data_IF_020025534347
#
_entry.id   IF_020025534347
#
_cell.length_a   1.000
_cell.length_b   1.000
_cell.length_c   1.000
_cell.angle_alpha   90.00
_cell.angle_beta   90.00
_cell.angle_gamma   90.00
#
_symmetry.space_group_name_H-M   'P 1'
#
loop_
_entity.id
_entity.type
_entity.pdbx_description
1 polymer ?
#
# COMPACT_ATOMS: atom_id res chain seq x y z
N UNK A 1 -46.05 -31.32 54.03
CA UNK A 1 -45.76 -30.90 52.34
C UNK A 1 -44.67 -31.45 52.32
N UNK A 2 -44.80 -32.62 51.37
CA UNK A 2 -43.18 -33.04 50.56
C UNK A 2 -42.98 -32.60 49.12
N UNK A 3 -42.15 -32.06 49.53
CA UNK A 3 -41.61 -31.04 48.66
C UNK A 3 -41.26 -32.14 46.92
N UNK A 4 -41.33 -32.31 46.33
CA UNK A 4 -40.74 -33.72 45.16
C UNK A 4 -39.39 -32.97 44.65
N UNK A 5 -38.33 -33.93 45.66
CA UNK A 5 -37.02 -33.36 44.72
C UNK A 5 -36.28 -33.66 43.42
N UNK A 6 -37.48 -34.58 42.80
CA UNK A 6 -37.56 -35.26 41.69
C UNK A 6 -37.10 -34.57 40.44
N UNK A 7 -37.88 -33.00 40.53
CA UNK A 7 -38.24 -32.10 39.40
C UNK A 7 -37.16 -31.15 39.02
N UNK A 8 -36.52 -30.97 40.45
CA UNK A 8 -35.47 -30.13 40.18
C UNK A 8 -34.17 -30.82 39.73
N UNK A 9 -33.53 -31.61 39.59
CA UNK A 9 -32.60 -32.46 39.04
C UNK A 9 -32.68 -32.22 37.55
N UNK A 10 -34.34 -32.63 37.09
CA UNK A 10 -34.29 -32.80 35.63
C UNK A 10 -34.41 -31.11 34.75
N UNK A 11 -34.39 -30.43 35.83
CA UNK A 11 -34.40 -28.92 34.83
C UNK A 11 -33.00 -28.59 34.95
N UNK A 12 -32.13 -28.97 36.29
CA UNK A 12 -30.60 -28.49 35.93
C UNK A 12 -29.98 -29.73 35.21
N UNK A 13 -30.51 -30.84 34.80
CA UNK A 13 -29.94 -31.65 33.67
C UNK A 13 -29.41 -31.26 32.48
N UNK A 14 -31.29 -30.66 31.96
CA UNK A 14 -31.82 -30.24 30.61
C UNK A 14 -31.09 -28.69 30.21
N UNK A 15 -30.09 -27.94 31.62
CA UNK A 15 -30.31 -26.91 31.51
C UNK A 15 -28.10 -26.38 31.37
N UNK A 16 -27.73 -27.98 31.80
CA UNK A 16 -25.96 -28.21 31.56
C UNK A 16 -26.26 -28.49 30.03
N UNK A 17 -27.12 -29.72 29.30
CA UNK A 17 -27.08 -30.32 27.93
C UNK A 17 -27.12 -29.12 27.13
N UNK A 18 -28.58 -27.83 27.34
CA UNK A 18 -28.47 -26.56 26.13
C UNK A 18 -27.11 -25.90 26.34
N UNK A 19 -26.23 -25.85 27.11
CA UNK A 19 -25.15 -24.54 27.41
C UNK A 19 -23.89 -25.75 26.86
N UNK A 20 -24.05 -26.79 26.88
CA UNK A 20 -22.53 -27.36 26.11
C UNK A 20 -22.96 -27.76 24.97
N UNK A 21 -24.05 -27.41 23.88
CA UNK A 21 -24.44 -27.39 22.65
C UNK A 21 -23.86 -26.09 21.97
N UNK A 22 -23.99 -24.86 22.61
CA UNK A 22 -23.85 -23.96 22.02
C UNK A 22 -22.16 -23.54 21.71
N UNK A 23 -21.46 -24.94 22.05
CA UNK A 23 -20.32 -24.47 22.25
C UNK A 23 -19.31 -25.25 21.08
N UNK A 24 -20.02 -25.89 20.09
CA UNK A 24 -19.58 -26.40 19.30
C UNK A 24 -19.90 -25.70 17.91
N UNK A 25 -20.41 -24.41 17.61
CA UNK A 25 -21.33 -23.74 16.29
C UNK A 25 -20.10 -22.30 15.47
N UNK A 26 -18.81 -23.07 15.99
CA UNK A 26 -18.16 -22.13 15.19
C UNK A 26 -16.42 -22.40 14.90
N UNK A 27 -16.54 -23.42 13.88
CA UNK A 27 -15.17 -23.56 13.05
C UNK A 27 -15.48 -23.97 11.33
N UNK A 28 -16.51 -23.67 11.08
CA UNK A 28 -16.89 -24.83 9.65
C UNK A 28 -16.19 -24.31 8.70
N UNK A 29 -16.65 -22.19 7.95
CA UNK A 29 -16.31 -21.50 7.62
C UNK A 29 -14.89 -21.29 6.84
N UNK A 30 -13.75 -21.72 8.14
CA UNK A 30 -12.53 -21.61 8.14
C UNK A 30 -11.91 -22.69 7.28
N UNK A 31 -12.69 -23.99 7.43
CA UNK A 31 -12.23 -25.47 6.60
C UNK A 31 -12.38 -25.70 4.89
N UNK A 32 -12.99 -24.44 4.41
CA UNK A 32 -13.55 -24.30 3.22
C UNK A 32 -13.45 -23.06 2.40
N UNK A 33 -12.37 -22.76 3.26
CA UNK A 33 -11.74 -21.61 2.23
C UNK A 33 -10.59 -21.59 1.91
N UNK A 34 -10.34 -21.35 0.65
CA UNK A 34 -11.19 -20.60 -0.49
C UNK A 34 -12.22 -21.66 -1.48
N UNK A 35 -13.44 -21.28 -1.38
CA UNK A 35 -14.41 -22.32 -2.35
C UNK A 35 -15.07 -21.37 -3.33
N UNK A 36 -14.33 -21.03 -3.68
CA UNK A 36 -15.16 -19.84 -4.60
C UNK A 36 -13.69 -18.91 -5.25
N UNK A 37 -13.99 -18.34 -6.61
CA UNK A 37 -13.06 -17.16 -6.73
C UNK A 37 -12.77 -15.67 -5.86
N UNK A 38 -11.30 -15.99 -6.05
CA UNK A 38 -11.22 -15.05 -5.10
C UNK A 38 -10.77 -13.16 -5.95
N UNK A 39 -11.00 -12.34 -5.45
CA UNK A 39 -11.40 -11.03 -6.58
C UNK A 39 -10.31 -10.10 -5.41
N UNK A 40 -9.01 -9.62 -6.34
CA UNK A 40 -8.10 -8.99 -6.04
C UNK A 40 -8.66 -7.57 -6.50
N UNK A 41 -9.02 -6.63 -5.42
CA UNK A 41 -9.60 -5.63 -6.26
C UNK A 41 -7.70 -4.68 -5.94
N UNK A 42 -7.85 -3.83 -6.63
CA UNK A 42 -6.58 -2.93 -7.59
C UNK A 42 -7.46 -1.57 -7.46
N UNK A 43 -6.81 -0.35 -6.75
CA UNK A 43 -7.92 0.24 -6.71
C UNK A 43 -6.80 1.43 -7.61
N UNK A 44 -6.59 1.04 -8.51
CA UNK A 44 -5.56 1.71 -10.11
C UNK A 44 -6.18 1.94 -11.56
N UNK A 45 -5.62 2.37 -12.07
CA UNK A 45 -6.02 1.48 -13.61
C UNK A 45 -4.97 0.30 -13.63
N UNK A 46 -5.62 -0.34 -15.25
CA UNK A 46 -4.55 -1.63 -15.48
C UNK A 46 -3.24 -1.16 -16.30
N UNK A 47 -2.19 -2.15 -16.31
CA UNK A 47 -0.96 -1.25 -16.92
C UNK A 47 0.11 -0.88 -16.03
N UNK A 48 0.23 -0.40 -14.77
CA UNK A 48 0.75 0.59 -13.87
C UNK A 48 1.57 -0.81 -13.15
N UNK A 49 2.82 0.01 -12.53
CA UNK A 49 3.70 -0.77 -11.63
C UNK A 49 2.79 -2.07 -10.41
N UNK A 50 1.55 -0.76 -9.69
CA UNK A 50 0.69 -1.97 -8.58
C UNK A 50 -0.04 -2.81 -9.54
N UNK A 51 -0.70 -2.58 -10.34
CA UNK A 51 -1.40 -3.67 -11.00
C UNK A 51 -0.85 -4.65 -12.03
N UNK A 52 0.73 -4.67 -12.20
CA UNK A 52 1.74 -5.60 -12.47
C UNK A 52 2.46 -6.39 -11.43
N UNK A 53 2.39 -6.12 -10.06
CA UNK A 53 2.63 -6.22 -8.83
C UNK A 53 1.27 -7.15 -8.68
N UNK A 54 -0.13 -6.98 -8.52
CA UNK A 54 -1.11 -7.45 -8.09
C UNK A 54 -1.29 -9.18 -8.74
N UNK A 55 -1.23 -8.69 -10.18
CA UNK A 55 -1.39 -9.80 -11.24
C UNK A 55 0.03 -11.10 -11.38
N UNK A 56 0.89 -10.48 -10.86
CA UNK A 56 1.92 -11.70 -10.04
C UNK A 56 1.74 -12.31 -9.24
N UNK A 57 1.18 -11.13 -7.72
CA UNK A 57 0.91 -12.13 -6.98
C UNK A 57 -0.30 -13.07 -6.86
N UNK A 58 -1.55 -12.37 -7.79
CA UNK A 58 -2.45 -13.40 -8.28
C UNK A 58 -2.37 -14.88 -8.72
N UNK A 59 -1.47 -14.53 -9.68
CA UNK A 59 -1.14 -15.84 -10.58
C UNK A 59 -0.89 -17.07 -9.39
N UNK A 60 0.42 -16.32 -8.33
CA UNK A 60 0.70 -17.26 -7.28
C UNK A 60 -0.41 -17.75 -6.17
N UNK A 61 -1.03 -16.64 -5.96
CA UNK A 61 -2.27 -17.05 -4.94
C UNK A 61 -3.05 -18.07 -5.46
N UNK A 62 -3.28 -18.07 -7.35
CA UNK A 62 -4.90 -19.08 -7.59
C UNK A 62 -3.87 -20.50 -7.67
N UNK A 63 -2.44 -20.77 -7.84
CA UNK A 63 -1.48 -22.28 -7.59
C UNK A 63 -1.73 -22.25 -5.89
N UNK A 64 -1.38 -21.77 -5.63
CA UNK A 64 -1.15 -22.08 -4.09
C UNK A 64 -2.40 -22.62 -2.97
N UNK A 65 -3.25 -21.73 -3.55
CA UNK A 65 -4.97 -21.98 -3.00
C UNK A 65 -5.86 -23.04 -3.72
N UNK A 66 -5.10 -23.22 -4.74
CA UNK A 66 -6.27 -24.37 -5.79
C UNK A 66 -7.90 -23.44 -6.19
N UNK A 67 -7.73 -21.87 -6.06
CA UNK A 67 -8.69 -21.75 -6.51
C UNK A 67 -8.67 -20.31 -7.19
N UNK A 68 -9.55 -19.97 -8.30
CA UNK A 68 -8.78 -18.54 -9.23
C UNK A 68 -8.53 -17.49 -8.50
N UNK A 69 -7.34 -17.14 -8.94
CA UNK A 69 -7.77 -14.98 -8.16
C UNK A 69 -7.88 -14.49 -9.24
N UNK A 70 -8.72 -13.55 -9.13
CA UNK A 70 -8.44 -12.61 -10.33
C UNK A 70 -8.49 -11.09 -10.11
N UNK A 71 -7.91 -10.23 -10.83
CA UNK A 71 -7.49 -8.89 -10.66
C UNK A 71 -8.61 -8.25 -10.92
N UNK A 72 -8.92 -7.33 -10.09
CA UNK A 72 -10.24 -5.91 -10.67
C UNK A 72 -10.20 -4.85 -10.77
N UNK A 73 -9.45 -4.21 -11.28
CA UNK A 73 -9.03 -2.65 -11.27
C UNK A 73 -10.37 -2.02 -11.18
N UNK A 74 -10.56 -1.13 -9.99
CA UNK A 74 -11.61 -0.05 -9.45
C UNK A 74 -10.69 1.77 -9.49
N UNK A 75 -10.60 2.01 -10.41
CA UNK A 75 -9.48 2.85 -9.95
C UNK A 75 -10.70 4.69 -9.66
N UNK A 76 -10.07 5.30 -9.49
CA UNK A 76 -11.12 6.85 -9.23
C UNK A 76 -10.66 7.02 -7.59
N UNK A 77 -11.11 8.68 -7.64
CA UNK A 77 -10.46 9.58 -6.47
C UNK A 77 -9.24 8.81 -6.20
N UNK A 78 -8.24 9.00 -6.19
CA UNK A 78 -6.98 8.35 -5.53
C UNK A 78 -7.02 7.50 -4.89
N UNK A 79 -7.56 6.14 -5.22
CA UNK A 79 -8.22 4.81 -4.95
C UNK A 79 -9.29 5.01 -4.16
N UNK A 80 -10.06 5.58 -3.80
CA UNK A 80 -11.03 5.75 -2.54
C UNK A 80 -12.10 4.77 -3.41
N UNK A 81 -12.08 4.72 -4.28
CA UNK A 81 -13.00 3.55 -5.08
C UNK A 81 -13.48 2.22 -4.94
N UNK A 82 -11.53 1.84 -5.41
CA UNK A 82 -11.51 0.55 -4.79
C UNK A 82 -11.57 0.07 -3.34
N UNK A 83 -10.56 0.93 -2.27
CA UNK A 83 -11.20 1.05 -1.32
C UNK A 83 -12.41 0.93 -0.87
N UNK A 84 -13.39 1.53 -0.68
CA UNK A 84 -14.38 1.58 -0.74
C UNK A 84 -15.30 0.11 -0.97
N UNK A 85 -15.00 -0.17 -2.29
CA UNK A 85 -15.87 -1.43 -2.66
C UNK A 85 -15.46 -2.52 -1.69
N UNK A 86 -14.42 -2.65 -1.35
CA UNK A 86 -13.24 -3.65 -0.25
C UNK A 86 -14.11 -3.52 1.25
N UNK A 87 -14.16 -2.22 1.68
CA UNK A 87 -14.66 -2.29 2.85
C UNK A 87 -16.19 -2.21 3.37
N UNK A 88 -16.72 -2.77 1.84
CA UNK A 88 -18.30 -3.19 2.06
C UNK A 88 -18.69 -4.79 1.74
N UNK A 89 -17.38 -4.74 1.21
CA UNK A 89 -17.91 -6.74 0.56
C UNK A 89 -17.87 -7.28 1.95
N UNK A 90 -18.66 -8.52 1.80
CA UNK A 90 -18.62 -9.82 2.24
C UNK A 90 -17.33 -10.18 3.33
N UNK A 91 -16.68 -10.08 4.59
CA UNK A 91 -15.99 -10.61 4.80
C UNK A 91 -15.47 -12.05 5.30
N UNK A 92 -15.32 -12.78 3.97
CA UNK A 92 -15.55 -14.10 3.50
C UNK A 92 -14.30 -14.37 3.28
N UNK A 93 -13.30 -13.27 3.03
CA UNK A 93 -11.54 -13.65 2.63
C UNK A 93 -12.26 -13.79 0.95
N UNK A 94 -12.84 -13.86 0.33
CA UNK A 94 -13.11 -13.77 -1.35
C UNK A 94 -12.75 -12.51 -1.73
N UNK A 95 -13.04 -11.09 -1.30
CA UNK A 95 -12.82 -9.78 -1.85
C UNK A 95 -11.78 -9.28 -1.11
N UNK A 96 -10.32 -9.14 -1.92
CA UNK A 96 -9.68 -8.98 -0.95
C UNK A 96 -8.66 -7.60 -1.63
N UNK A 97 -8.41 -6.22 -0.78
CA UNK A 97 -7.83 -5.56 -1.43
C UNK A 97 -6.21 -5.55 -1.56
N UNK A 98 -5.79 -5.13 -2.98
CA UNK A 98 -4.20 -4.67 -2.69
C UNK A 98 -4.24 -3.18 -3.23
N UNK A 99 -3.08 -2.76 -2.56
CA UNK A 99 -2.87 -1.70 -2.54
C UNK A 99 -1.99 -1.15 -2.05
N UNK A 100 -1.72 0.45 -1.83
CA UNK A 100 -0.65 1.30 -1.44
C UNK A 100 -0.59 2.26 -0.46
N UNK A 101 0.35 2.83 -0.17
CA UNK A 101 0.03 4.01 0.99
C UNK A 101 -1.03 5.07 0.53
N UNK A 102 -0.90 5.47 -0.31
CA UNK A 102 -2.04 6.74 -1.01
C UNK A 102 -3.12 6.54 -0.55
N UNK A 103 -4.33 5.57 -0.69
CA UNK A 103 -5.51 5.31 -0.53
C UNK A 103 -5.74 5.07 0.64
N UNK A 104 -5.13 4.34 1.66
CA UNK A 104 -5.07 3.93 3.01
C UNK A 104 -4.69 5.23 4.46
N UNK A 105 -3.21 6.35 3.31
CA UNK A 105 -2.91 6.80 4.68
C UNK A 105 -2.63 8.50 4.19
N UNK A 106 -2.58 8.53 3.10
CA UNK A 106 -2.46 10.28 2.67
C UNK A 106 -4.26 10.56 2.15
N UNK A 107 -4.50 9.97 1.37
CA UNK A 107 -6.34 10.21 0.77
C UNK A 107 -7.02 10.58 1.78
N UNK A 108 -7.29 9.37 3.06
CA UNK A 108 -8.22 9.90 4.28
C UNK A 108 -8.40 11.12 4.81
N UNK A 109 -6.66 11.38 5.08
CA UNK A 109 -7.03 13.13 5.13
C UNK A 109 -7.09 14.21 4.89
N UNK A 110 -8.09 13.65 3.70
CA UNK A 110 -7.96 15.10 2.32
C UNK A 110 -9.12 14.93 1.94
N UNK A 111 -10.13 13.97 1.99
CA UNK A 111 -11.62 13.76 2.09
C UNK A 111 -12.61 13.67 3.04
N UNK A 112 -13.33 13.46 2.82
CA UNK A 112 -14.48 13.83 3.94
C UNK A 112 -15.11 12.13 4.15
N UNK A 113 -14.61 11.15 3.49
CA UNK A 113 -15.14 9.67 3.89
C UNK A 113 -14.22 9.18 4.92
N UNK A 114 -13.35 9.87 5.51
CA UNK A 114 -12.90 9.77 6.93
C UNK A 114 -11.98 8.62 7.14
N UNK A 115 -11.59 7.85 8.00
CA UNK A 115 -10.25 6.75 8.27
C UNK A 115 -10.89 5.76 7.53
N UNK A 116 -10.59 4.66 6.68
CA UNK A 116 -11.07 3.58 5.96
C UNK A 116 -10.31 2.68 6.58
N UNK A 117 -9.27 2.80 7.44
CA UNK A 117 -8.40 1.68 8.39
C UNK A 117 -9.21 0.92 8.94
N UNK A 118 -9.92 1.27 9.63
CA UNK A 118 -10.62 0.41 11.11
C UNK A 118 -11.64 -0.36 10.00
N UNK A 119 -12.02 -0.06 9.16
CA UNK A 119 -12.93 -0.64 7.70
C UNK A 119 -12.06 -2.07 7.27
N UNK A 120 -11.00 -1.97 7.54
CA UNK A 120 -10.10 -3.38 6.90
C UNK A 120 -9.17 -3.97 8.09
N UNK A 121 -9.26 -5.49 7.68
CA UNK A 121 -7.88 -6.09 8.00
C UNK A 121 -6.97 -6.23 7.36
N UNK A 122 -5.30 -6.07 8.19
CA UNK A 122 -4.48 -6.22 7.12
C UNK A 122 -4.59 -7.77 7.14
N UNK A 123 -3.70 -8.30 6.10
CA UNK A 123 -3.12 -9.66 5.55
C UNK A 123 -1.80 -9.57 5.60
N UNK A 124 -0.81 -8.55 5.10
CA UNK A 124 0.61 -8.42 4.76
C UNK A 124 0.83 -7.81 3.53
N UNK A 125 2.73 -6.95 3.73
CA UNK A 125 2.96 -6.40 2.92
C UNK A 125 3.23 -7.63 1.81
N UNK A 126 3.32 -7.13 0.34
CA UNK A 126 4.38 -7.70 -0.60
C UNK A 126 5.28 -7.12 -0.80
N UNK A 127 5.51 -5.70 -1.13
CA UNK A 127 6.88 -5.14 -1.49
C UNK A 127 6.67 -3.53 -0.67
N UNK A 128 7.65 -3.26 -0.79
CA UNK A 128 8.16 -1.32 -0.51
C UNK A 128 8.68 -0.92 -1.93
N UNK A 129 8.25 0.23 -2.40
CA UNK A 129 8.79 0.78 -3.61
C UNK A 129 9.66 2.44 -2.53
N UNK A 130 11.14 2.23 -3.12
CA UNK A 130 11.59 3.76 -2.74
C UNK A 130 11.18 4.35 -3.99
N UNK A 131 11.51 5.72 -3.12
CA UNK A 131 11.38 7.33 -4.06
C UNK A 131 12.70 7.63 -4.31
N UNK A 132 12.44 8.32 -5.59
CA UNK A 132 13.91 9.15 -5.87
C UNK A 132 13.83 10.41 -6.15
N UNK A 133 14.41 11.25 -5.57
CA UNK A 133 14.61 12.52 -6.09
C UNK A 133 15.41 12.21 -7.47
N UNK A 134 14.97 13.09 -8.71
CA UNK A 134 15.55 12.75 -9.78
C UNK A 134 15.20 14.46 -10.65
N UNK A 135 16.47 14.68 -11.57
CA UNK A 135 16.76 15.91 -12.16
C UNK A 135 17.28 15.45 -13.47
N UNK A 136 16.86 16.51 -14.43
CA UNK A 136 17.14 16.71 -15.90
C UNK A 136 18.24 18.01 -16.04
N UNK A 137 18.32 18.71 -14.86
CA UNK A 137 19.34 20.05 -15.12
C UNK A 137 20.32 19.93 -13.65
N UNK A 138 20.25 19.53 -12.60
CA UNK A 138 21.32 18.91 -11.83
C UNK A 138 22.26 18.01 -11.41
N UNK A 139 23.12 18.15 -10.86
CA UNK A 139 23.83 17.00 -10.71
C UNK A 139 24.14 16.61 -9.52
N UNK A 140 23.53 17.14 -8.08
CA UNK A 140 23.22 16.94 -6.97
C UNK A 140 22.22 17.22 -6.19
N UNK A 141 22.09 16.86 -5.14
CA UNK A 141 21.02 17.86 -4.20
C UNK A 141 21.24 18.89 -3.65
N UNK A 142 22.75 19.48 -3.98
CA UNK A 142 23.06 20.78 -3.50
C UNK A 142 22.40 21.83 -3.90
N UNK A 143 22.91 21.19 -5.30
CA UNK A 143 22.43 22.50 -6.45
C UNK A 143 20.61 23.06 -6.52
N UNK A 144 20.12 22.01 -5.89
CA UNK A 144 18.61 22.64 -5.57
C UNK A 144 18.51 24.08 -4.95
N UNK A 145 19.58 24.34 -4.09
CA UNK A 145 19.38 25.53 -3.58
C UNK A 145 19.90 26.78 -4.39
N UNK A 146 20.96 26.35 -4.89
CA UNK A 146 21.52 27.61 -5.99
C UNK A 146 20.81 27.80 -7.28
N UNK A 147 20.03 26.47 -8.28
CA UNK A 147 19.57 26.40 -8.55
C UNK A 147 17.55 26.53 -9.17
N UNK A 148 17.22 26.35 -7.58
CA UNK A 148 15.58 26.62 -7.79
C UNK A 148 14.93 26.49 -8.80
N UNK A 149 15.19 24.71 -9.31
CA UNK A 149 14.43 24.36 -10.12
C UNK A 149 12.68 24.47 -10.21
N UNK A 150 12.20 24.03 -11.08
CA UNK A 150 10.41 23.50 -10.57
C UNK A 150 10.66 22.01 -10.12
N UNK A 151 9.76 22.10 -9.00
CA UNK A 151 9.42 20.77 -8.39
C UNK A 151 7.99 19.69 -9.34
N UNK A 152 8.74 18.49 -9.91
CA UNK A 152 7.10 18.50 -10.49
C UNK A 152 6.90 17.07 -9.46
N UNK A 153 5.28 16.84 -9.29
CA UNK A 153 4.55 16.13 -8.54
C UNK A 153 3.42 15.29 -9.93
N UNK A 154 3.40 14.13 -9.05
CA UNK A 154 2.06 12.72 -10.33
C UNK A 154 1.11 13.63 -9.18
N UNK A 155 0.73 14.67 -8.98
CA UNK A 155 -0.38 15.36 -8.64
C UNK A 155 -1.10 15.49 -7.24
N UNK A 156 -1.94 16.53 -6.68
CA UNK A 156 -2.19 16.76 -5.64
C UNK A 156 -2.28 15.89 -4.84
N UNK A 157 -1.64 15.57 -3.29
CA UNK A 157 -2.33 15.11 -2.83
C UNK A 157 -1.30 13.47 -3.21
N UNK A 158 -0.94 12.97 -3.88
CA UNK A 158 0.30 11.80 -3.94
C UNK A 158 1.25 11.62 -3.47
N UNK A 159 1.51 10.60 -3.38
CA UNK A 159 2.76 10.57 -2.51
C UNK A 159 4.42 11.40 -2.72
N UNK A 160 4.42 11.70 -3.86
CA UNK A 160 5.62 12.52 -4.58
C UNK A 160 5.19 14.04 -4.48
N UNK A 161 3.95 14.17 -4.08
CA UNK A 161 3.37 15.95 -3.74
C UNK A 161 4.14 15.93 -2.29
N UNK A 162 3.93 15.24 -1.36
CA UNK A 162 4.04 15.11 0.06
C UNK A 162 5.55 15.07 0.11
N UNK A 163 6.42 14.43 -0.31
CA UNK A 163 7.71 14.57 -0.39
C UNK A 163 8.23 15.12 -0.73
N UNK A 164 8.06 16.06 -1.92
CA UNK A 164 7.94 17.65 -2.48
C UNK A 164 8.29 18.87 -1.44
N UNK A 165 6.96 18.53 -0.61
CA UNK A 165 6.54 19.73 0.55
C UNK A 165 7.49 19.37 1.16
N UNK A 166 7.62 17.79 1.94
CA UNK A 166 9.20 17.42 3.03
C UNK A 166 10.19 18.05 2.21
N UNK A 167 10.60 18.10 1.48
CA UNK A 167 12.02 18.35 0.57
C UNK A 167 12.55 19.55 1.01
N UNK A 168 11.32 20.71 0.37
CA UNK A 168 11.11 21.94 0.79
C UNK A 168 10.80 22.28 1.63
N UNK A 169 11.36 21.41 2.75
CA UNK A 169 11.03 21.68 4.43
C UNK A 169 12.44 21.55 5.15
N UNK A 170 12.85 20.24 4.56
CA UNK A 170 14.30 20.30 4.90
C UNK A 170 15.66 20.74 4.14
N UNK A 171 15.25 21.91 3.21
CA UNK A 171 15.82 22.50 2.53
C UNK A 171 15.82 24.01 3.03
N UNK A 172 14.71 24.59 3.58
CA UNK A 172 14.50 26.14 4.64
C UNK A 172 14.17 26.54 3.71
N UNK A 173 13.65 26.31 2.19
CA UNK A 173 13.33 27.33 1.02
C UNK A 173 11.76 26.48 0.29
N UNK A 174 11.25 27.44 -0.27
CA UNK A 174 9.81 27.47 -1.36
C UNK A 174 10.10 26.78 -2.54
N UNK A 175 9.96 25.94 -2.33
CA UNK A 175 10.31 25.36 -4.34
C UNK A 175 8.92 25.65 -5.32
N UNK A 176 9.10 25.88 -6.41
CA UNK A 176 7.83 25.75 -7.15
C UNK A 176 7.61 24.56 -7.45
N UNK A 177 6.51 24.29 -7.70
CA UNK A 177 5.71 22.46 -7.90
C UNK A 177 4.66 22.68 -9.33
N UNK A 178 5.09 22.11 -9.49
CA UNK A 178 3.75 21.84 -11.14
C UNK A 178 3.76 20.29 -10.84
N UNK A 179 1.90 20.42 -10.92
CA UNK A 179 1.02 19.21 -10.58
C UNK A 179 1.24 18.85 -12.23
N UNK A 180 1.10 17.40 -11.89
CA UNK A 180 1.03 16.77 -12.96
C UNK A 180 -0.27 15.16 -13.02
N UNK A 181 -1.10 14.89 -14.01
CA UNK A 181 -2.05 13.89 -14.29
C UNK A 181 -0.96 12.83 -14.17
N UNK A 182 -0.51 12.14 -13.40
CA UNK A 182 0.38 10.80 -13.14
C UNK A 182 1.54 11.34 -13.72
N UNK A 183 2.10 9.85 -13.78
CA UNK A 183 4.11 9.86 -13.63
C UNK A 183 4.35 10.33 -14.80
N UNK A 184 3.61 9.33 -16.42
CA UNK A 184 4.16 9.20 -17.64
C UNK A 184 3.99 11.35 -18.06
N UNK A 185 2.49 12.05 -17.77
CA UNK A 185 3.44 13.37 -18.45
C UNK A 185 4.57 14.36 -17.78
N UNK A 186 4.37 13.59 -16.23
CA UNK A 186 5.77 14.27 -15.49
C UNK A 186 7.08 14.08 -16.36
N UNK A 187 7.19 12.89 -16.48
CA UNK A 187 8.78 12.17 -16.89
C UNK A 187 8.76 12.45 -18.11
N UNK A 188 7.53 13.03 -19.54
CA UNK A 188 7.80 13.29 -20.63
C UNK A 188 8.45 14.84 -20.81
N UNK A 189 7.33 15.72 -19.58
CA UNK A 189 8.12 16.95 -19.44
C UNK A 189 9.60 17.05 -18.82
N UNK A 190 10.38 16.21 -17.97
CA UNK A 190 11.51 15.90 -17.92
C UNK A 190 12.41 15.77 -18.42
N UNK A 191 11.98 14.84 -20.00
CA UNK A 191 13.08 14.78 -20.64
C UNK A 191 13.01 16.00 -21.85
N UNK A 192 12.10 16.68 -21.90
CA UNK A 192 11.91 17.86 -22.64
C UNK A 192 12.50 19.16 -21.82
N UNK A 193 12.78 18.71 -20.59
CA UNK A 193 13.94 19.77 -19.71
C UNK A 193 12.54 21.13 -19.23
N UNK A 194 11.58 20.98 -19.43
CA UNK A 194 10.11 21.58 -18.69
C UNK A 194 10.22 21.71 -17.59
N UNK A 195 10.62 20.94 -16.92
CA UNK A 195 10.42 20.81 -15.03
C UNK A 195 11.63 20.51 -14.90
N UNK A 196 12.46 20.66 -13.73
CA UNK A 196 13.86 20.66 -13.53
C UNK A 196 14.26 19.26 -12.38
N UNK A 197 13.41 19.14 -11.84
CA UNK A 197 13.54 18.10 -10.54
C UNK A 197 12.25 17.48 -10.28
N UNK A 198 12.05 16.23 -9.95
CA UNK A 198 10.79 15.66 -9.59
C UNK A 198 11.24 14.55 -8.27
N UNK A 199 10.57 14.36 -7.47
CA UNK A 199 10.36 12.71 -6.87
C UNK A 199 9.66 11.61 -7.47
N UNK A 200 9.98 10.59 -7.63
CA UNK A 200 9.50 9.59 -8.80
C UNK A 200 9.91 8.24 -7.58
N UNK A 201 8.56 7.21 -8.04
CA UNK A 201 9.41 5.53 -7.87
C UNK A 201 10.46 5.01 -8.89
N UNK A 202 11.42 4.64 -8.04
CA UNK A 202 12.43 3.50 -8.80
C UNK A 202 11.88 3.10 -9.61
N UNK A 203 11.27 2.64 -10.06
CA UNK A 203 10.19 1.91 -11.19
C UNK A 203 10.00 2.30 -12.21
N UNK A 204 9.51 3.98 -12.46
CA UNK A 204 9.62 4.71 -13.20
C UNK A 204 10.72 4.71 -14.15
N UNK A 205 12.09 5.08 -13.74
CA UNK A 205 13.12 5.29 -13.66
C UNK A 205 13.61 3.89 -14.30
N UNK A 206 13.47 2.98 -13.94
CA UNK A 206 14.25 1.41 -14.40
C UNK A 206 13.72 1.00 -15.67
N UNK A 207 12.07 1.78 -15.47
CA UNK A 207 11.28 0.89 -17.59
C UNK A 207 11.89 1.89 -18.07
N UNK A 208 12.30 3.58 -17.88
CA UNK A 208 12.84 3.83 -19.34
C UNK A 208 13.70 3.52 -20.32
N UNK A 209 13.36 3.68 -21.48
CA UNK A 209 14.13 2.96 -22.74
C UNK A 209 15.28 4.18 -22.53
N UNK A 210 15.11 5.32 -22.51
CA UNK A 210 16.39 6.41 -22.66
C UNK A 210 16.46 7.16 -21.01
N UNK A 211 17.65 6.62 -20.27
CA UNK A 211 17.11 7.40 -18.96
C UNK A 211 18.23 8.12 -18.73
N UNK A 212 19.39 8.44 -19.97
CA UNK A 212 20.17 9.44 -19.85
C UNK A 212 20.30 10.90 -20.03
N UNK A 213 18.69 11.26 -20.01
CA UNK A 213 18.29 12.23 -20.11
C UNK A 213 17.47 13.27 -18.37
N UNK A 214 17.35 11.60 -17.21
CA UNK A 214 16.98 12.19 -16.32
C UNK A 214 18.02 11.78 -14.93
N UNK A 215 18.64 12.44 -14.32
CA UNK A 215 19.54 11.94 -13.42
C UNK A 215 19.65 11.58 -12.47
N UNK A 216 19.07 10.36 -11.60
CA UNK A 216 18.85 10.15 -10.05
C UNK A 216 19.86 10.99 -9.35
N UNK A 217 19.53 11.61 -8.25
CA UNK A 217 20.38 12.56 -7.10
C UNK A 217 20.32 11.62 -5.83
N UNK A 218 19.23 11.54 -5.53
CA UNK A 218 19.11 9.98 -4.18
C UNK A 218 17.91 9.58 -4.52
N UNK A 219 17.91 8.94 -3.27
CA UNK A 219 16.65 7.50 -2.90
C UNK A 219 16.73 7.73 -1.47
N UNK A 220 15.41 6.98 -0.99
CA UNK A 220 14.52 7.26 0.39
C UNK A 220 15.20 5.98 0.82
N UNK A 221 15.95 5.00 -0.02
CA UNK A 221 16.25 3.60 0.56
C UNK A 221 16.66 3.10 -0.69
N UNK A 222 18.03 1.95 0.10
CA UNK A 222 19.10 1.63 -1.00
C UNK A 222 18.24 0.67 -1.65
N UNK A 223 18.59 0.59 -3.08
CA UNK A 223 18.00 -0.31 -4.37
C UNK A 223 18.98 -1.11 -5.22
N UNK A 224 18.79 -2.36 -5.48
CA UNK A 224 19.80 -2.66 -6.28
C UNK A 224 20.03 -2.12 -7.85
N UNK A 225 18.78 -1.96 -8.41
CA UNK A 225 19.18 -1.14 -9.04
C UNK A 225 20.02 0.14 -9.54
N UNK A 226 20.10 1.00 -8.42
CA UNK A 226 20.58 2.03 -8.13
C UNK A 226 21.43 2.24 -6.88
N UNK A 227 22.66 1.37 -7.04
CA UNK A 227 24.22 1.43 -6.95
C UNK A 227 24.60 2.66 -6.21
N UNK A 228 24.77 2.88 -5.09
CA UNK A 228 26.14 3.78 -4.71
C UNK A 228 25.03 5.01 -4.61
N UNK A 229 23.50 5.13 -5.25
CA UNK A 229 23.05 6.54 -5.05
C UNK A 229 22.58 6.79 -3.54
N UNK A 230 23.25 8.46 -3.47
CA UNK A 230 23.06 8.49 -1.78
C UNK A 230 21.29 8.39 -1.21
N UNK A 231 21.42 8.18 0.24
CA UNK A 231 19.80 7.78 0.92
C UNK A 231 19.44 9.54 0.73
N UNK A 232 18.45 9.90 0.98
CA UNK A 232 17.62 11.30 1.30
C UNK A 232 18.41 11.51 2.64
N UNK A 233 18.64 10.93 3.75
CA UNK A 233 19.22 11.23 5.66
C UNK A 233 20.92 11.59 4.88
N UNK A 234 21.17 10.58 4.14
CA UNK A 234 22.70 10.58 3.84
C UNK A 234 23.23 12.14 3.05
N UNK A 235 22.12 12.68 2.23
CA UNK A 235 21.80 14.00 1.39
C UNK A 235 21.20 14.97 2.13
N UNK A 236 20.99 14.76 3.34
CA UNK A 236 20.61 16.10 4.54
C UNK A 236 19.05 16.77 4.02
N UNK A 237 18.25 15.87 3.94
CA UNK A 237 17.25 15.64 3.14
C UNK A 237 15.98 15.02 4.05
N UNK A 238 16.70 13.92 5.05
CA UNK A 238 16.34 13.13 5.68
C UNK A 238 14.21 13.33 6.43
N UNK A 239 13.83 13.80 6.19
CA UNK A 239 12.55 14.08 6.67
C UNK A 239 11.85 14.49 5.55
N UNK A 240 12.50 13.83 4.29
CA UNK A 240 11.17 13.74 3.40
C UNK A 240 11.90 12.16 2.68
N UNK A 241 11.92 11.25 4.15
CA UNK A 241 12.61 9.42 4.16
C UNK A 241 11.17 9.26 4.40
N UNK A 242 10.05 8.63 3.08
CA UNK A 242 9.18 7.33 3.06
C UNK A 242 8.91 6.32 1.27
N UNK A 243 9.03 5.65 1.95
CA UNK A 243 8.49 4.52 0.73
C UNK A 243 7.16 4.04 0.73
N UNK A 244 6.85 4.23 -0.63
CA UNK A 244 5.48 3.35 -0.98
C UNK A 244 5.75 2.28 -0.07
N UNK A 245 4.50 1.36 0.38
CA UNK A 245 4.39 0.29 0.21
C UNK A 245 3.07 -0.31 -0.25
N UNK A 246 3.52 -1.97 -0.91
CA UNK A 246 2.27 -2.87 -1.30
C UNK A 246 1.23 -3.82 -0.85
N UNK A 247 0.73 -4.13 0.05
CA UNK A 247 -0.06 -5.34 0.50
C UNK A 247 -1.48 -5.44 0.29
N UNK A 248 -1.86 -6.13 0.74
CA UNK A 248 -3.44 -7.20 0.92
C UNK A 248 -3.68 -6.98 2.61
N UNK A 249 -5.02 -6.14 2.22
CA UNK A 249 -6.32 -6.30 2.89
C UNK A 249 -7.70 -6.96 2.92
N UNK A 250 -8.45 -7.22 3.47
CA UNK A 250 -9.12 -8.06 3.54
C UNK A 250 -10.50 -6.95 4.14
N UNK A 251 -11.46 -7.05 4.48
CA UNK A 251 -13.20 -6.55 5.12
C UNK A 251 -12.87 -6.14 6.44
N UNK A 252 -12.48 -5.73 7.81
CA UNK A 252 -12.43 -5.93 8.99
C UNK A 252 -12.87 -6.92 9.86
N UNK A 253 -14.04 -7.39 10.08
CA UNK A 253 -14.90 -8.69 10.03
C UNK A 253 -14.22 -10.10 9.49
N UNK A 254 -13.14 -10.09 8.85
CA UNK A 254 -12.93 -11.50 8.18
C UNK A 254 -12.20 -12.35 8.92
N UNK A 255 -12.73 -13.41 8.72
CA UNK A 255 -12.40 -14.07 10.45
C UNK A 255 -10.79 -14.10 10.41
N UNK A 256 -9.98 -14.62 11.74
CA UNK A 256 -8.51 -14.49 11.85
C UNK A 256 -8.02 -15.54 11.51
N UNK A 257 -8.73 -16.80 11.46
CA UNK A 257 -8.05 -18.02 10.85
C UNK A 257 -7.93 -18.23 9.22
N UNK A 258 -8.88 -17.11 8.26
CA UNK A 258 -8.57 -16.70 6.89
C UNK A 258 -7.65 -15.87 6.60
N UNK A 259 -7.23 -14.70 7.77
CA UNK A 259 -6.38 -13.87 7.57
C UNK A 259 -5.38 -14.13 7.77
N UNK A 260 -4.98 -15.26 8.51
CA UNK A 260 -3.68 -15.91 9.08
C UNK A 260 -3.18 -17.01 7.75
N UNK A 261 -4.14 -17.87 7.39
CA UNK A 261 -4.20 -18.81 5.79
C UNK A 261 -3.17 -17.70 4.59
N UNK A 262 -4.06 -16.51 4.45
CA UNK A 262 -3.92 -15.66 3.02
C UNK A 262 -2.43 -15.02 3.91
N UNK A 263 -2.07 -14.39 5.02
CA UNK A 263 -1.14 -13.69 5.45
C UNK A 263 0.42 -15.19 5.02
N UNK A 264 0.37 -16.39 5.53
CA UNK A 264 1.40 -17.23 5.51
C UNK A 264 1.53 -17.72 4.07
N UNK A 265 0.22 -17.52 2.99
CA UNK A 265 0.23 -17.73 1.33
C UNK A 265 1.37 -16.59 1.01
N UNK A 266 0.88 -15.41 1.36
CA UNK A 266 1.37 -14.35 0.84
C UNK A 266 3.22 -14.39 0.93
N UNK A 267 3.68 -14.35 2.40
CA UNK A 267 4.95 -14.69 2.80
C UNK A 267 5.61 -15.68 2.32
N UNK A 268 5.08 -16.64 1.89
CA UNK A 268 5.25 -17.98 1.41
C UNK A 268 5.78 -17.06 -0.50
N UNK A 269 4.89 -16.51 -0.87
CA UNK A 269 4.92 -15.97 -2.40
C UNK A 269 6.32 -14.97 -2.44
N UNK A 270 5.97 -14.40 -1.59
CA UNK A 270 7.40 -13.09 -1.52
C UNK A 270 8.59 -13.45 -1.33
N UNK A 271 8.74 -15.15 -1.06
CA UNK A 271 10.00 -15.64 -0.80
C UNK A 271 10.64 -16.63 -2.06
N UNK A 272 9.37 -16.51 -2.76
CA UNK A 272 9.61 -16.84 -4.53
C UNK A 272 10.80 -16.42 -5.67
N UNK A 273 11.73 -16.76 -5.97
CA UNK A 273 12.36 -16.28 -6.75
C UNK A 273 12.14 -15.70 -8.27
N UNK A 274 10.89 -16.02 -8.60
CA UNK A 274 10.39 -15.29 -9.60
C UNK A 274 9.59 -14.26 -9.40
N UNK A 275 8.56 -14.44 -8.34
CA UNK A 275 8.33 -13.37 -7.62
C UNK A 275 8.96 -12.12 -7.22
N UNK A 276 10.05 -12.41 -6.53
CA UNK A 276 11.26 -11.55 -6.07
C UNK A 276 11.49 -10.84 -7.47
N UNK A 277 12.02 -11.61 -8.33
CA UNK A 277 12.90 -10.98 -9.60
C UNK A 277 11.85 -10.24 -10.52
N UNK A 278 10.68 -10.52 -10.31
CA UNK A 278 9.60 -9.79 -10.85
C UNK A 278 9.15 -8.59 -9.68
N UNK A 279 9.30 -8.15 -8.91
CA UNK A 279 8.91 -6.94 -8.20
C UNK A 279 10.43 -6.21 -8.35
N UNK A 280 11.39 -6.78 -8.13
CA UNK A 280 12.82 -6.29 -8.75
C UNK A 280 12.89 -5.49 -9.66
N UNK A 281 12.27 -6.07 -11.18
CA UNK A 281 12.19 -5.83 -12.15
C UNK A 281 10.97 -4.37 -12.65
N UNK A 282 10.20 -4.61 -10.90
CA UNK A 282 8.97 -3.30 -11.12
C UNK A 282 10.00 -2.04 -10.19
N UNK A 283 10.89 -2.05 -9.82
CA UNK A 283 11.29 -1.32 -8.85
C UNK A 283 11.36 -1.19 -7.19
N UNK A 284 10.92 -2.50 -7.46
CA UNK A 284 10.25 -2.33 -5.69
C UNK A 284 11.06 -3.63 -5.01
N UNK A 285 11.01 -3.45 -3.71
CA UNK A 285 11.82 -4.31 -2.50
C UNK A 285 10.75 -5.45 -1.89
N UNK A 286 11.07 -6.16 -2.29
CA UNK A 286 9.96 -7.79 -1.43
C UNK A 286 10.28 -7.68 0.02
N UNK A 287 8.96 -7.53 0.46
CA UNK A 287 8.66 -7.49 2.01
C UNK A 287 8.29 -8.62 2.52
N UNK A 288 8.17 -9.16 3.62
CA UNK A 288 7.45 -10.33 4.83
C UNK A 288 6.92 -9.07 5.66
N UNK A 289 5.82 -9.23 6.18
CA UNK A 289 5.28 -8.89 7.13
C UNK A 289 3.96 -10.23 7.65
N UNK A 290 4.08 -9.68 9.24
CA UNK A 290 2.96 -10.43 9.77
C UNK A 290 1.91 -9.46 9.48
N UNK A 291 0.36 -9.33 10.23
CA UNK A 291 -0.70 -8.93 9.68
C UNK A 291 -0.66 -7.44 10.78
N UNK A 292 -0.33 -7.88 12.07
CA UNK A 292 -0.06 -6.85 13.24
C UNK A 292 1.58 -5.98 12.66
N UNK A 293 2.48 -6.49 12.14
CA UNK A 293 2.96 -5.68 11.95
C UNK A 293 2.80 -4.48 10.41
N UNK A 294 2.15 -5.19 9.63
CA UNK A 294 1.55 -4.21 8.74
C UNK A 294 0.39 -3.22 9.25
N UNK A 295 -0.39 -3.53 10.21
CA UNK A 295 -1.18 -2.95 10.71
C UNK A 295 -0.67 -1.69 11.46
N UNK A 296 0.39 -1.77 11.93
CA UNK A 296 1.28 -1.00 12.83
C UNK A 296 1.96 -0.16 11.24
N UNK A 297 2.79 -0.75 10.43
CA UNK A 297 2.58 0.41 9.41
C UNK A 297 1.99 1.22 9.21
N UNK A 298 0.64 0.76 8.52
CA UNK A 298 -0.40 1.83 7.86
C UNK A 298 -1.07 2.67 8.62
N UNK A 299 -0.91 2.54 10.44
CA UNK A 299 -1.05 3.30 11.51
C UNK A 299 0.18 4.63 11.64
N UNK A 300 1.07 3.96 11.55
CA UNK A 300 2.45 4.61 11.81
C UNK A 300 2.55 6.02 10.54
N UNK A 301 2.57 5.62 9.05
CA UNK A 301 2.44 6.23 8.07
C UNK A 301 1.02 7.08 8.17
N UNK A 302 -0.15 6.76 8.25
CA UNK A 302 -1.70 7.70 8.70
C UNK A 302 -0.84 8.49 9.01
N UNK A 303 -0.72 8.06 11.16
CA UNK A 303 -0.47 9.43 11.43
C UNK A 303 0.44 10.57 11.19
N UNK A 304 1.63 9.99 10.58
CA UNK A 304 2.56 11.19 10.02
C UNK A 304 1.96 11.67 8.98
N UNK A 305 1.21 10.98 7.96
CA UNK A 305 0.75 11.60 6.68
C UNK A 305 -0.55 13.35 7.06
N UNK A 306 -0.85 12.46 8.22
CA UNK A 306 -1.60 13.39 8.86
C UNK A 306 -1.22 14.86 9.14
N UNK A 307 -0.16 14.77 9.95
CA UNK A 307 0.36 16.02 10.43
C UNK A 307 1.22 16.70 9.41
N UNK A 308 1.68 16.03 8.20
CA UNK A 308 2.44 16.24 7.05
C UNK A 308 1.46 17.69 6.55
N UNK A 309 0.36 16.62 6.07
CA UNK A 309 -0.93 17.50 4.95
C UNK A 309 -1.30 18.78 5.48
N UNK A 310 -1.67 18.55 7.20
CA UNK A 310 -1.80 19.91 7.85
C UNK A 310 -0.95 21.05 8.18
N UNK A 311 -0.04 20.19 8.43
CA UNK A 311 1.32 21.35 8.51
C UNK A 311 1.86 22.14 6.78
N UNK A 312 1.70 21.56 5.62
CA UNK A 312 1.61 21.53 4.57
C UNK A 312 0.49 22.26 3.83
N UNK A 313 -0.30 22.49 4.18
CA UNK A 313 -1.56 23.28 3.60
C UNK A 313 -2.05 22.35 1.92
N UNK A 314 -1.75 20.84 2.49
CA UNK A 314 -2.13 20.08 1.11
C UNK A 314 -3.46 19.73 0.84
N UNK A 315 -4.04 20.43 0.33
CA UNK A 315 -5.96 20.26 -0.64
C UNK A 315 -5.58 19.32 -1.66
N UNK A 316 -6.58 18.45 -2.01
CA UNK A 316 -7.22 17.78 -3.39
C UNK A 316 -7.90 19.28 -4.07
N UNK A 317 -7.38 19.70 -5.00
CA UNK A 317 -7.30 20.29 -6.37
C UNK A 317 -8.73 19.32 -7.25
#
# INVERSE_FOLDING_TARGET
MRIDQHSLKRRHVLSLACASAASIACPALAQNFPNKTITLVVPFPPGGTIDAAARALANQLSSLLGQSVVVDNRAGVRGSNGTSFVTRAPADGHSLLFSNLTPLAITPHMTADGNVINALAPIGTLAYGPQMLVSSKLNSVSDLRSMKPSLGHAGNGSLSHVLASLLSRSLGMRLDYKSYRGLAPLLNDMMGEQVGAAIVPVGAIVGLREPNSIKPLAITAPHKAMPGLPTFEQAGIGEATFNDWLGVLAPASTPASIVSRLNLTVNRIVQMNEVQDRLTSLGLMPQLSSPEQFGTLIKLYSNRMATVIRQEGIQIS
#
